data_IF_346761807861
#
_entry.id   IF_346761807861
#
_cell.length_a   1.000
_cell.length_b   1.000
_cell.length_c   1.000
_cell.angle_alpha   90.00
_cell.angle_beta   90.00
_cell.angle_gamma   90.00
#
_symmetry.space_group_name_H-M   'P 1'
#
loop_
_entity.id
_entity.type
_entity.pdbx_description
1 polymer ?
#
# COMPACT_ATOMS: atom_id res chain seq x y z
N UNK A 1 -49.05 -40.92 -28.67
CA UNK A 1 -47.85 -41.53 -29.50
C UNK A 1 -46.66 -40.63 -28.81
N UNK A 2 -45.43 -41.40 -28.38
CA UNK A 2 -44.62 -42.51 -28.84
C UNK A 2 -43.39 -41.38 -29.89
N UNK A 3 -42.28 -40.48 -29.43
CA UNK A 3 -41.16 -41.65 -28.87
C UNK A 3 -39.96 -40.69 -28.03
N UNK A 4 -39.78 -40.96 -26.42
CA UNK A 4 -38.69 -40.60 -25.89
C UNK A 4 -37.35 -41.21 -26.38
N UNK A 5 -36.45 -40.45 -26.30
CA UNK A 5 -35.05 -40.70 -25.54
C UNK A 5 -34.13 -39.95 -25.91
N UNK A 6 -32.89 -39.81 -24.96
CA UNK A 6 -31.46 -39.00 -24.66
C UNK A 6 -30.87 -39.36 -24.69
N UNK A 7 -29.34 -38.49 -24.32
CA UNK A 7 -27.90 -39.12 -24.45
C UNK A 7 -27.58 -38.56 -23.38
N UNK A 8 -27.40 -39.03 -22.14
CA UNK A 8 -25.65 -39.55 -21.68
C UNK A 8 -24.45 -38.90 -21.25
N UNK A 9 -24.42 -39.31 -20.14
CA UNK A 9 -23.59 -38.67 -19.02
C UNK A 9 -22.21 -39.72 -19.76
N UNK A 10 -20.76 -39.30 -19.76
CA UNK A 10 -19.47 -39.93 -19.57
C UNK A 10 -18.73 -39.65 -18.72
N UNK A 11 -18.77 -40.10 -17.71
CA UNK A 11 -17.75 -39.97 -16.19
C UNK A 11 -16.30 -41.18 -17.08
N UNK A 12 -15.32 -40.63 -16.36
CA UNK A 12 -13.95 -41.10 -16.66
C UNK A 12 -13.55 -41.31 -15.32
N UNK A 13 -12.99 -42.01 -14.46
CA UNK A 13 -12.90 -41.72 -13.30
C UNK A 13 -11.20 -42.51 -13.36
N UNK A 14 -10.29 -42.00 -12.60
CA UNK A 14 -8.92 -42.31 -12.08
C UNK A 14 -8.05 -43.41 -12.87
N UNK A 15 -6.87 -42.86 -12.83
CA UNK A 15 -5.61 -43.71 -12.65
C UNK A 15 -4.40 -43.44 -11.88
N UNK A 16 -4.22 -43.96 -10.47
CA UNK A 16 -3.08 -43.77 -10.00
C UNK A 16 -2.14 -44.84 -10.12
N UNK A 17 -1.15 -44.42 -9.41
CA UNK A 17 0.26 -45.41 -9.06
C UNK A 17 1.25 -45.27 -10.22
N UNK A 18 2.56 -45.34 -9.61
CA UNK A 18 3.77 -45.08 -8.21
C UNK A 18 5.05 -45.05 -8.49
N UNK A 19 5.45 -44.20 -7.78
CA UNK A 19 6.73 -44.47 -7.20
C UNK A 19 7.57 -44.92 -7.68
N UNK A 20 9.31 -44.63 -7.96
CA UNK A 20 10.50 -45.09 -6.91
C UNK A 20 11.09 -44.31 -6.33
N UNK A 21 11.36 -44.13 -4.98
CA UNK A 21 12.81 -45.21 -4.44
C UNK A 21 14.00 -44.90 -4.65
N UNK A 22 14.35 -44.97 -3.14
CA UNK A 22 16.05 -45.38 -2.51
C UNK A 22 16.41 -43.62 -2.13
N UNK A 23 17.45 -43.93 -1.24
CA UNK A 23 17.83 -44.99 0.46
C UNK A 23 18.30 -44.34 1.21
N UNK A 24 18.10 -44.40 2.56
CA UNK A 24 18.35 -44.15 3.92
C UNK A 24 20.20 -44.49 3.71
N UNK A 25 21.27 -43.61 4.79
CA UNK A 25 21.71 -44.05 6.14
C UNK A 25 21.90 -43.06 6.71
N UNK A 26 21.96 -43.63 8.13
CA UNK A 26 21.74 -42.99 9.53
C UNK A 26 22.81 -42.83 10.22
N UNK A 27 23.42 -42.03 10.82
CA UNK A 27 23.70 -41.82 12.62
C UNK A 27 23.28 -40.44 13.38
N UNK A 28 22.24 -40.87 14.38
CA UNK A 28 22.54 -41.22 15.47
C UNK A 28 23.68 -40.76 16.63
N UNK A 29 22.83 -39.76 17.26
CA UNK A 29 23.39 -39.71 18.94
C UNK A 29 22.44 -38.92 19.43
N UNK A 30 21.72 -40.21 20.37
CA UNK A 30 21.23 -40.05 21.25
C UNK A 30 21.48 -38.68 22.44
N UNK A 31 20.78 -38.22 23.10
CA UNK A 31 20.85 -37.59 24.39
C UNK A 31 19.83 -36.66 25.05
N UNK A 32 18.70 -37.58 25.82
CA UNK A 32 17.54 -37.03 26.19
C UNK A 32 18.18 -35.77 27.80
N UNK A 33 17.50 -34.67 27.70
CA UNK A 33 17.26 -34.64 29.40
C UNK A 33 16.07 -33.98 29.26
N UNK A 34 15.00 -34.12 30.16
CA UNK A 34 13.86 -33.17 30.57
C UNK A 34 14.27 -32.73 31.84
N UNK A 35 14.41 -31.82 31.78
CA UNK A 35 14.96 -30.89 33.20
C UNK A 35 13.10 -29.63 33.19
N UNK A 36 12.38 -29.39 34.08
CA UNK A 36 11.56 -29.13 34.92
C UNK A 36 12.66 -27.61 35.21
N UNK A 37 12.51 -26.65 35.12
CA UNK A 37 12.74 -25.50 36.14
C UNK A 37 11.68 -24.30 36.13
N UNK A 38 10.52 -24.00 36.76
CA UNK A 38 10.01 -23.11 37.32
C UNK A 38 11.06 -21.99 37.84
N UNK A 39 11.20 -20.87 37.17
CA UNK A 39 11.81 -19.50 37.38
C UNK A 39 10.71 -18.80 38.08
N UNK A 40 10.63 -18.61 39.24
CA UNK A 40 9.88 -17.57 40.15
C UNK A 40 10.84 -16.55 40.08
N UNK A 41 10.68 -15.04 39.66
CA UNK A 41 11.38 -13.85 39.96
C UNK A 41 10.81 -12.88 40.25
N UNK A 42 10.34 -12.00 40.98
CA UNK A 42 10.23 -10.32 41.39
C UNK A 42 9.35 -9.71 40.74
N UNK A 43 8.47 -9.50 40.60
CA UNK A 43 7.30 -8.17 40.59
C UNK A 43 8.18 -7.35 41.80
N UNK A 44 8.80 -6.03 41.15
CA UNK A 44 9.48 -5.08 42.21
C UNK A 44 8.13 -4.28 42.49
N UNK A 45 7.29 -4.03 43.48
CA UNK A 45 6.48 -2.92 43.45
C UNK A 45 7.31 -1.84 43.94
N UNK A 46 7.29 -0.19 43.11
CA UNK A 46 8.06 0.55 43.21
C UNK A 46 6.52 1.50 43.96
N UNK A 47 6.72 1.28 45.64
CA UNK A 47 5.87 2.56 46.37
C UNK A 47 5.67 3.95 45.65
N UNK A 48 4.23 4.80 44.82
CA UNK A 48 4.57 5.60 44.84
C UNK A 48 4.15 6.52 46.00
N UNK A 49 4.85 7.41 46.90
CA UNK A 49 4.14 8.01 48.50
C UNK A 49 4.31 9.60 47.62
N UNK A 50 3.21 10.07 47.64
CA UNK A 50 2.75 11.93 47.59
C UNK A 50 2.16 12.52 47.35
N UNK A 51 1.29 13.19 48.19
CA UNK A 51 -0.06 13.99 47.39
C UNK A 51 0.21 15.07 47.19
N UNK A 52 -1.09 15.81 46.72
CA UNK A 52 -1.03 16.82 45.72
C UNK A 52 -0.15 18.75 46.25
N UNK A 53 0.37 18.87 45.83
CA UNK A 53 0.88 20.44 46.21
C UNK A 53 0.75 21.17 45.05
N UNK A 54 -0.10 21.95 44.82
CA UNK A 54 -0.28 23.00 44.33
C UNK A 54 0.65 24.21 44.73
N UNK A 55 1.08 25.12 43.57
CA UNK A 55 1.74 26.62 43.84
C UNK A 55 3.32 25.67 43.01
N UNK A 56 3.93 26.45 41.81
CA UNK A 56 4.31 27.36 41.80
C UNK A 56 4.63 28.24 40.43
N UNK A 57 3.83 28.47 39.85
CA UNK A 57 4.27 29.52 38.45
C UNK A 57 5.10 30.79 38.84
N UNK A 58 6.49 30.14 38.40
CA UNK A 58 7.24 31.66 38.62
C UNK A 58 8.65 31.12 38.16
N UNK A 59 9.00 31.08 36.85
CA UNK A 59 10.27 31.33 36.01
C UNK A 59 10.38 32.33 35.04
N UNK A 60 10.64 33.31 35.41
CA UNK A 60 10.69 34.67 34.37
C UNK A 60 12.22 34.84 34.35
N UNK A 61 12.57 34.50 33.39
CA UNK A 61 14.10 33.93 32.90
C UNK A 61 14.50 35.66 33.00
N UNK A 62 15.20 36.25 33.70
CA UNK A 62 15.79 37.47 33.82
C UNK A 62 16.88 38.06 32.65
N UNK A 63 16.49 38.17 31.21
CA UNK A 63 17.32 38.59 30.43
C UNK A 63 17.65 40.54 30.97
N UNK A 64 18.82 40.35 31.35
CA UNK A 64 19.55 41.53 31.65
C UNK A 64 19.40 42.61 29.96
N UNK A 65 19.76 43.75 30.07
CA UNK A 65 19.74 44.91 28.83
C UNK A 65 20.57 44.44 27.83
N UNK A 66 20.13 43.95 26.79
CA UNK A 66 21.11 43.28 25.74
C UNK A 66 21.82 45.50 25.23
N UNK A 67 23.11 45.35 25.16
CA UNK A 67 23.49 46.89 24.34
C UNK A 67 23.09 47.07 23.09
N UNK A 68 23.12 48.57 22.89
CA UNK A 68 22.93 48.71 20.83
C UNK A 68 23.81 48.21 20.47
N UNK A 69 24.05 47.22 19.45
CA UNK A 69 24.82 47.04 18.52
C UNK A 69 24.48 48.14 17.21
N UNK A 70 25.97 48.52 17.02
CA UNK A 70 25.88 49.22 15.52
C UNK A 70 25.54 49.30 14.51
N UNK A 71 24.75 49.97 13.44
CA UNK A 71 24.34 48.91 11.99
C UNK A 71 25.94 48.61 11.63
N UNK A 72 25.85 47.07 11.17
CA UNK A 72 26.49 47.03 9.97
C UNK A 72 25.58 46.20 9.43
N UNK A 73 26.04 46.26 7.56
CA UNK A 73 25.04 45.87 6.45
C UNK A 73 24.71 44.36 6.76
N UNK A 74 23.55 43.74 6.87
CA UNK A 74 22.86 42.63 6.71
C UNK A 74 23.36 42.89 5.07
N UNK A 75 24.03 42.12 4.97
CA UNK A 75 24.24 41.07 3.42
C UNK A 75 23.06 40.17 3.28
N UNK A 76 22.00 40.28 3.01
CA UNK A 76 20.72 39.52 2.58
C UNK A 76 21.35 38.79 1.52
N UNK A 77 21.70 37.88 1.68
CA UNK A 77 21.75 36.55 0.81
C UNK A 77 20.53 36.44 -0.42
N UNK A 78 20.34 37.28 -1.28
CA UNK A 78 19.13 37.32 -2.56
C UNK A 78 19.23 35.87 -3.05
N UNK A 79 18.90 34.65 -2.14
CA UNK A 79 18.43 33.65 -2.51
C UNK A 79 17.51 33.44 -3.79
N UNK A 80 17.39 33.83 -4.84
CA UNK A 80 16.61 33.44 -5.61
C UNK A 80 16.06 32.20 -5.35
N UNK A 81 14.87 32.17 -5.29
CA UNK A 81 13.91 31.06 -5.12
C UNK A 81 13.38 30.76 -6.76
N UNK A 82 14.11 29.79 -7.65
CA UNK A 82 13.69 29.18 -8.47
C UNK A 82 12.19 29.55 -8.76
N UNK A 83 11.35 29.86 -9.28
CA UNK A 83 9.70 29.75 -9.43
C UNK A 83 9.61 28.41 -9.29
N UNK A 84 8.52 27.55 -8.33
CA UNK A 84 7.85 26.13 -8.69
C UNK A 84 7.64 26.14 -9.84
N UNK A 85 7.38 25.44 -11.03
CA UNK A 85 6.69 25.83 -11.60
C UNK A 85 5.22 24.97 -11.39
N UNK A 86 3.96 25.74 -11.80
CA UNK A 86 2.87 25.12 -11.01
C UNK A 86 2.66 23.60 -11.89
N UNK A 87 2.06 23.71 -10.78
CA UNK A 87 1.77 21.58 -11.10
C UNK A 87 0.76 21.66 -12.03
N UNK A 88 0.90 21.09 -12.88
CA UNK A 88 -0.32 21.46 -14.48
C UNK A 88 -1.68 20.94 -13.68
N UNK A 89 -2.70 22.23 -13.75
CA UNK A 89 -4.48 21.96 -12.93
C UNK A 89 -5.16 20.89 -13.60
N UNK A 90 -4.26 20.14 -14.80
CA UNK A 90 -4.79 19.20 -15.73
C UNK A 90 -4.66 17.38 -15.67
N UNK A 91 -5.43 16.72 -14.66
CA UNK A 91 -5.17 15.72 -14.54
C UNK A 91 -4.57 15.19 -13.24
N UNK A 92 -4.54 13.64 -12.36
CA UNK A 92 -3.61 13.18 -11.55
C UNK A 92 -2.22 14.03 -11.28
N UNK A 93 -1.81 14.33 -10.52
CA UNK A 93 -0.40 14.74 -10.82
C UNK A 93 0.74 13.35 -11.18
N UNK A 94 1.55 13.29 -12.32
CA UNK A 94 2.41 11.96 -12.42
C UNK A 94 2.12 10.62 -13.07
N UNK A 95 0.50 10.61 -13.31
CA UNK A 95 0.25 9.52 -13.97
C UNK A 95 0.51 9.63 -15.52
N UNK A 96 0.51 10.57 -16.05
CA UNK A 96 0.93 11.42 -17.68
C UNK A 96 2.41 11.86 -17.69
N UNK A 97 3.17 11.82 -16.94
CA UNK A 97 4.58 11.94 -16.49
C UNK A 97 5.34 10.91 -17.53
N UNK A 98 6.20 11.40 -18.15
CA UNK A 98 7.22 11.28 -19.43
C UNK A 98 8.19 10.41 -18.70
N UNK A 99 8.66 10.66 -17.80
CA UNK A 99 9.49 9.65 -16.87
C UNK A 99 8.80 8.74 -16.36
N UNK A 100 9.08 7.16 -16.82
CA UNK A 100 8.46 5.73 -16.51
C UNK A 100 8.29 5.46 -15.02
N UNK A 101 10.15 6.02 -14.29
CA UNK A 101 9.64 5.56 -12.68
C UNK A 101 8.22 6.84 -11.91
N UNK A 102 8.97 8.00 -12.64
CA UNK A 102 8.01 8.48 -11.76
C UNK A 102 6.37 8.51 -12.06
N UNK A 103 5.97 8.21 -13.80
CA UNK A 103 4.84 7.55 -13.84
C UNK A 103 4.55 6.26 -12.68
N UNK A 104 5.52 5.05 -12.85
CA UNK A 104 4.95 3.95 -12.10
C UNK A 104 4.90 4.00 -10.65
N UNK A 105 5.60 5.04 -9.77
CA UNK A 105 5.05 5.69 -8.21
C UNK A 105 4.04 6.13 -8.29
N UNK A 106 3.68 6.87 -9.21
CA UNK A 106 2.57 7.91 -9.61
C UNK A 106 0.92 6.88 -9.30
N UNK A 107 1.04 6.14 -10.25
CA UNK A 107 0.56 4.99 -10.68
C UNK A 107 0.04 4.05 -9.40
N UNK A 108 1.02 3.49 -8.51
CA UNK A 108 1.45 2.93 -7.36
C UNK A 108 0.45 4.20 -6.32
N UNK A 109 1.31 4.68 -6.03
CA UNK A 109 1.14 5.65 -4.78
C UNK A 109 0.08 6.44 -5.16
N UNK A 110 -0.56 6.96 -5.93
CA UNK A 110 -2.05 7.51 -6.23
C UNK A 110 -3.15 6.43 -6.04
N UNK A 111 -3.15 4.83 -6.71
CA UNK A 111 -3.84 3.94 -6.42
C UNK A 111 -3.59 3.89 -4.88
N UNK A 112 -2.85 3.34 -4.37
CA UNK A 112 -3.18 3.25 -2.66
C UNK A 112 -3.99 4.12 -2.11
N UNK A 113 -3.55 5.46 -2.44
CA UNK A 113 -4.79 6.82 -2.12
C UNK A 113 -5.95 6.94 -2.17
N UNK A 114 -6.22 6.52 -3.08
CA UNK A 114 -7.34 6.35 -3.99
C UNK A 114 -8.20 4.90 -3.21
N UNK A 115 -7.79 4.22 -3.41
CA UNK A 115 -8.12 2.79 -2.30
C UNK A 115 -8.27 3.42 -0.90
N UNK A 116 -7.78 4.16 -0.66
CA UNK A 116 -7.43 4.43 1.08
C UNK A 116 -8.57 5.57 1.29
N UNK A 117 -8.98 6.40 0.24
CA UNK A 117 -10.29 7.60 0.47
C UNK A 117 -11.51 7.16 0.24
N UNK A 118 -11.43 5.86 -1.02
CA UNK A 118 -12.37 5.02 -1.11
C UNK A 118 -13.09 4.49 0.25
N UNK A 119 -12.42 3.85 0.45
CA UNK A 119 -12.21 3.27 2.23
C UNK A 119 -12.66 3.92 2.76
N UNK A 120 -12.30 5.29 2.82
CA UNK A 120 -12.80 6.53 4.34
C UNK A 120 -14.64 6.76 3.52
N UNK A 121 -14.65 6.85 2.53
CA UNK A 121 -15.83 7.22 2.38
C UNK A 121 -17.03 6.73 2.17
N UNK A 122 -17.20 5.34 1.83
CA UNK A 122 -17.70 4.68 0.77
C UNK A 122 -18.20 3.31 1.94
N UNK A 123 -19.21 2.67 1.56
CA UNK A 123 -20.00 1.65 2.13
C UNK A 123 -18.81 0.65 1.21
N UNK A 124 -19.02 -0.67 2.92
CA UNK A 124 -17.38 -1.63 1.98
C UNK A 124 -17.58 -2.36 1.00
N UNK A 125 -18.46 -2.65 0.62
CA UNK A 125 -19.11 -3.43 -0.85
C UNK A 125 -18.21 -2.49 -1.83
N UNK A 126 -19.16 -0.94 -1.98
CA UNK A 126 -18.53 -0.47 -3.20
C UNK A 126 -16.71 0.25 -2.79
N UNK A 127 -16.02 0.08 -1.34
CA UNK A 127 -14.64 0.22 -1.69
C UNK A 127 -13.98 -1.16 -2.34
N UNK A 128 -14.70 -2.30 -1.60
CA UNK A 128 -13.76 -3.10 -2.07
C UNK A 128 -13.94 -3.98 -3.41
N UNK A 129 -14.90 -3.27 -4.19
CA UNK A 129 -15.16 -3.66 -5.52
C UNK A 129 -14.00 -2.40 -6.44
N UNK A 130 -13.96 -1.62 -5.73
CA UNK A 130 -12.95 -0.15 -6.48
C UNK A 130 -11.65 -1.32 -5.85
N UNK A 131 -11.31 -2.03 -5.01
CA UNK A 131 -9.86 -2.66 -4.86
C UNK A 131 -9.52 -3.83 -5.51
N UNK A 132 -10.93 -4.15 -5.69
CA UNK A 132 -10.45 -5.28 -6.76
C UNK A 132 -10.61 -4.97 -8.42
N UNK A 133 -11.34 -3.87 -8.70
CA UNK A 133 -10.56 -3.44 -9.82
C UNK A 133 -9.53 -2.65 -10.12
N UNK A 134 -8.58 -2.78 -9.14
CA UNK A 134 -7.52 -1.55 -9.47
C UNK A 134 -6.40 -2.88 -8.79
N UNK A 135 -6.36 -3.73 -8.96
CA UNK A 135 -5.94 -5.26 -8.60
C UNK A 135 -3.93 -5.20 -9.53
N UNK A 136 -4.69 -4.80 -10.79
CA UNK A 136 -3.42 -5.30 -11.56
C UNK A 136 -2.66 -4.28 -11.49
N UNK A 137 -3.43 -2.65 -11.40
CA UNK A 137 -2.25 -1.84 -11.50
C UNK A 137 -1.42 -1.84 -10.35
N UNK A 138 -1.64 -2.23 -8.86
CA UNK A 138 -0.85 -2.00 -8.26
C UNK A 138 0.29 -3.36 -8.47
N UNK A 139 -0.05 -4.35 -9.16
CA UNK A 139 1.12 -4.94 -9.17
C UNK A 139 2.10 -5.11 -10.23
N UNK A 140 1.26 -4.28 -11.66
CA UNK A 140 2.43 -3.78 -12.59
C UNK A 140 3.41 -2.32 -12.82
N UNK A 141 2.35 -1.81 -11.50
CA UNK A 141 3.38 -0.22 -11.33
C UNK A 141 4.25 -0.91 -10.50
N UNK A 142 4.41 -1.09 -9.38
CA UNK A 142 5.48 -2.34 -8.64
C UNK A 142 6.57 -2.59 -9.79
N UNK A 143 6.11 -3.40 -10.72
CA UNK A 143 7.49 -4.25 -11.28
C UNK A 143 8.08 -2.96 -12.01
N UNK A 144 7.53 -2.26 -12.66
CA UNK A 144 7.14 -1.15 -13.69
C UNK A 144 8.61 -0.45 -12.70
N UNK A 145 8.02 -0.14 -11.45
CA UNK A 145 8.86 0.96 -10.65
C UNK A 145 10.68 0.39 -10.54
N UNK A 146 10.57 -0.94 -10.72
CA UNK A 146 11.98 -1.89 -9.89
C UNK A 146 12.82 -1.95 -11.41
N UNK A 147 11.71 -1.61 -12.81
CA UNK A 147 12.45 -1.81 -14.25
C UNK A 147 13.55 -0.27 -14.38
N UNK A 148 12.65 0.25 -13.77
CA UNK A 148 13.04 1.79 -14.40
C UNK A 148 13.58 2.37 -13.35
N UNK A 149 14.14 1.91 -11.94
CA UNK A 149 14.54 2.54 -10.77
C UNK A 149 15.64 2.75 -11.45
N UNK A 150 15.90 4.81 -11.48
CA UNK A 150 16.84 5.43 -11.35
C UNK A 150 17.96 4.98 -10.23
N UNK A 151 19.40 5.21 -10.66
CA UNK A 151 20.38 4.95 -10.23
C UNK A 151 20.68 5.50 -8.81
N UNK A 152 20.25 6.68 -8.59
CA UNK A 152 20.53 7.38 -7.29
C UNK A 152 19.70 6.84 -6.31
N UNK A 153 18.78 6.08 -6.87
CA UNK A 153 18.10 5.57 -5.56
C UNK A 153 17.89 4.18 -5.35
N UNK A 154 19.24 3.61 -5.86
CA UNK A 154 19.26 2.14 -6.18
C UNK A 154 19.45 1.36 -4.93
N UNK A 155 19.98 2.04 -3.78
CA UNK A 155 20.08 2.15 -2.64
C UNK A 155 18.76 1.44 -1.99
N UNK A 156 17.32 1.86 -2.29
CA UNK A 156 15.95 1.95 -1.91
C UNK A 156 15.94 0.54 -2.59
N UNK A 157 16.02 0.02 -3.36
CA UNK A 157 15.39 -0.78 -4.20
C UNK A 157 14.26 -1.94 -4.05
N UNK A 158 15.19 -2.34 -2.31
CA UNK A 158 14.70 -3.53 -1.82
C UNK A 158 13.14 -2.90 -0.87
N UNK A 159 13.05 -1.45 -0.19
CA UNK A 159 12.55 -0.79 0.14
C UNK A 159 11.36 -0.58 -0.65
N UNK A 160 11.32 -0.05 -2.01
CA UNK A 160 10.74 0.06 -3.06
C UNK A 160 9.93 -0.94 -3.69
N UNK A 161 10.50 -1.72 -3.76
CA UNK A 161 10.05 -3.03 -4.92
C UNK A 161 9.61 -3.98 -3.97
N UNK A 162 9.64 -4.08 -2.44
CA UNK A 162 9.63 -5.09 -1.81
C UNK A 162 9.05 -4.82 -0.53
N UNK A 163 9.21 -4.06 0.12
CA UNK A 163 9.05 -4.11 1.40
C UNK A 163 7.92 -3.11 1.49
N UNK A 164 8.00 -1.84 1.07
CA UNK A 164 7.09 -1.21 1.17
C UNK A 164 5.70 -1.54 0.35
N UNK A 165 5.22 -2.13 -1.34
CA UNK A 165 4.16 -2.63 -1.73
C UNK A 165 4.18 -3.77 -1.21
N UNK A 166 4.82 -4.68 -0.47
CA UNK A 166 4.21 -6.41 -0.33
C UNK A 166 2.79 -6.69 0.37
N UNK A 167 2.57 -5.67 1.41
CA UNK A 167 1.28 -5.69 1.98
C UNK A 167 -0.05 -5.64 1.15
N UNK A 168 0.24 -4.36 0.76
CA UNK A 168 -0.26 -4.17 -0.44
C UNK A 168 -1.00 -5.24 -1.53
N UNK A 169 0.34 -5.50 -2.27
CA UNK A 169 0.39 -6.62 -3.14
C UNK A 169 -0.59 -8.00 -2.82
N UNK A 170 -0.05 -8.33 -1.77
CA UNK A 170 -0.75 -9.82 -1.01
C UNK A 170 -1.99 -9.50 -1.39
N UNK A 171 -3.03 -8.45 -0.60
CA UNK A 171 -4.09 -8.08 -0.85
C UNK A 171 -4.58 -7.96 -2.22
N UNK A 172 -4.49 -7.37 -3.28
CA UNK A 172 -4.50 -7.23 -4.80
C UNK A 172 -4.12 -8.61 -5.32
N UNK A 173 -3.14 -9.47 -4.98
CA UNK A 173 -2.95 -10.90 -5.57
C UNK A 173 -4.16 -11.57 -5.05
N UNK A 174 -4.76 -11.54 -3.52
CA UNK A 174 -5.92 -12.18 -2.90
C UNK A 174 -7.17 -11.83 -4.10
N UNK A 175 -7.17 -10.56 -4.26
CA UNK A 175 -8.39 -9.98 -5.04
C UNK A 175 -8.27 -10.49 -6.73
N UNK A 176 -7.45 -10.53 -7.22
CA UNK A 176 -6.94 -11.47 -8.49
C UNK A 176 -7.35 -12.71 -8.39
N UNK A 177 -7.29 -13.25 -7.89
CA UNK A 177 -7.49 -14.75 -7.23
C UNK A 177 -9.34 -14.78 -7.82
N UNK A 178 -9.89 -13.79 -6.45
CA UNK A 178 -11.19 -13.75 -6.50
C UNK A 178 -11.89 -13.40 -7.46
N UNK A 179 -11.41 -12.75 -8.95
CA UNK A 179 -11.71 -12.23 -9.95
C UNK A 179 -11.59 -14.00 -10.96
N UNK A 180 -10.80 -14.23 -10.59
CA UNK A 180 -10.42 -15.37 -11.64
C UNK A 180 -11.36 -16.83 -10.86
N UNK A 181 -11.66 -16.87 -10.08
CA UNK A 181 -12.72 -17.40 -9.06
C UNK A 181 -13.79 -17.30 -9.45
N UNK A 182 -14.12 -16.01 -9.77
CA UNK A 182 -15.89 -15.51 -10.67
C UNK A 182 -15.50 -15.83 -12.15
N UNK A 183 -14.43 -15.97 -12.70
CA UNK A 183 -14.47 -16.90 -13.84
C UNK A 183 -13.91 -15.66 -15.05
N UNK A 184 -13.05 -14.30 -14.69
CA UNK A 184 -13.01 -13.04 -14.98
C UNK A 184 -11.38 -13.82 -15.99
N UNK A 185 -11.48 -13.65 -17.01
CA UNK A 185 -10.11 -13.99 -17.54
C UNK A 185 -8.90 -13.03 -17.76
N UNK A 186 -7.52 -13.38 -17.52
CA UNK A 186 -6.28 -12.37 -17.10
C UNK A 186 -6.56 -11.33 -18.04
N UNK A 187 -6.70 -11.49 -19.69
CA UNK A 187 -6.43 -10.22 -20.10
C UNK A 187 -7.86 -9.30 -19.67
N UNK A 188 -9.20 -9.65 -19.03
CA UNK A 188 -9.78 -8.94 -18.78
C UNK A 188 -9.66 -8.13 -17.28
N UNK A 189 -8.70 -8.81 -16.66
CA UNK A 189 -8.66 -8.02 -15.20
C UNK A 189 -6.94 -7.40 -15.61
N UNK A 190 -6.48 -7.27 -16.43
CA UNK A 190 -5.60 -6.40 -17.25
C UNK A 190 -6.33 -4.84 -17.48
N UNK A 191 -7.64 -5.15 -18.33
CA UNK A 191 -8.87 -4.29 -18.97
C UNK A 191 -9.18 -3.30 -17.56
N UNK A 192 -9.41 -4.15 -16.47
CA UNK A 192 -10.29 -3.45 -15.38
C UNK A 192 -8.70 -2.50 -14.59
N UNK A 193 -7.44 -3.05 -14.58
CA UNK A 193 -6.42 -1.66 -14.05
C UNK A 193 -6.43 -0.83 -14.96
N UNK A 194 -6.62 -1.19 -16.33
CA UNK A 194 -6.82 0.41 -17.12
C UNK A 194 -7.88 1.02 -16.62
N UNK A 195 -9.33 0.52 -16.49
CA UNK A 195 -10.30 1.56 -16.43
C UNK A 195 -10.25 1.93 -14.87
N UNK A 196 -9.43 1.09 -13.83
CA UNK A 196 -9.26 1.82 -12.30
C UNK A 196 -8.66 3.42 -12.62
N UNK A 197 -7.25 3.21 -13.81
CA UNK A 197 -6.17 4.51 -13.92
C UNK A 197 -7.21 5.20 -14.34
N UNK A 198 -8.02 4.98 -15.61
CA UNK A 198 -8.81 5.89 -16.31
C UNK A 198 -10.05 6.87 -14.92
N UNK A 199 -10.24 5.77 -14.06
CA UNK A 199 -11.25 6.84 -13.28
C UNK A 199 -10.28 7.47 -12.33
N UNK A 200 -8.98 6.90 -11.83
CA UNK A 200 -8.34 7.95 -11.15
C UNK A 200 -8.40 9.00 -11.86
N UNK A 201 -7.61 9.25 -12.40
CA UNK A 201 -7.14 10.19 -13.51
C UNK A 201 -8.57 11.24 -13.79
N UNK A 202 -9.96 10.96 -14.05
CA UNK A 202 -10.58 11.25 -14.44
C UNK A 202 -11.45 11.94 -13.26
N UNK A 203 -11.25 11.55 -11.79
CA UNK A 203 -11.87 11.86 -10.53
C UNK A 203 -10.67 13.29 -10.17
N UNK A 204 -9.54 13.31 -10.34
CA UNK A 204 -8.75 14.22 -9.98
C UNK A 204 -8.74 14.72 -8.62
N UNK A 205 -7.94 15.21 -8.10
CA UNK A 205 -7.74 15.43 -7.13
C UNK A 205 -9.35 16.66 -6.26
N UNK A 206 -9.94 17.05 -7.00
CA UNK A 206 -10.77 17.55 -6.22
C UNK A 206 -12.19 16.91 -6.52
N UNK A 207 -12.17 15.90 -6.95
CA UNK A 207 -13.27 14.34 -6.70
C UNK A 207 -13.99 14.31 -5.50
N UNK A 208 -15.57 14.85 -5.00
CA UNK A 208 -15.53 13.79 -3.69
C UNK A 208 -16.41 12.55 -3.84
N UNK A 209 -15.79 11.97 -5.21
CA UNK A 209 -16.53 10.81 -5.71
C UNK A 209 -15.54 9.76 -5.97
N UNK A 210 -15.48 8.64 -6.05
CA UNK A 210 -14.60 7.84 -6.76
C UNK A 210 -15.18 6.36 -7.21
N UNK A 211 -15.26 6.19 -8.61
CA UNK A 211 -16.66 5.45 -9.30
C UNK A 211 -15.73 4.09 -10.49
N UNK A 212 -15.65 3.24 -10.70
CA UNK A 212 -15.53 2.58 -11.80
C UNK A 212 -16.73 1.73 -12.94
N UNK A 213 -16.90 2.51 -13.94
CA UNK A 213 -18.17 2.18 -14.53
C UNK A 213 -17.81 1.27 -15.37
N UNK A 214 -18.48 -0.40 -15.10
CA UNK A 214 -18.17 -1.35 -16.09
C UNK A 214 -19.82 -1.54 -16.79
N UNK A 215 -19.36 -1.37 -18.45
CA UNK A 215 -20.64 -1.55 -19.62
C UNK A 215 -21.25 -3.09 -19.52
N UNK A 216 -20.20 -3.93 -18.81
CA UNK A 216 -20.83 -5.05 -19.35
C UNK A 216 -21.56 -6.00 -18.67
N UNK A 217 -22.59 -5.96 -18.24
CA UNK A 217 -23.36 -6.56 -17.16
C UNK A 217 -22.88 -7.81 -16.31
N UNK A 218 -22.30 -8.75 -17.31
CA UNK A 218 -22.00 -9.91 -17.15
C UNK A 218 -20.65 -9.77 -15.73
N UNK A 219 -19.60 -8.97 -16.54
CA UNK A 219 -18.23 -8.65 -16.17
C UNK A 219 -18.77 -7.56 -14.45
N UNK A 220 -19.70 -7.02 -14.43
CA UNK A 220 -20.07 -6.29 -13.67
C UNK A 220 -20.57 -7.25 -12.32
N UNK A 221 -21.30 -7.84 -12.76
CA UNK A 221 -21.67 -9.35 -11.54
C UNK A 221 -20.19 -10.05 -10.95
N UNK A 222 -19.47 -10.07 -11.89
CA UNK A 222 -18.47 -10.88 -11.35
C UNK A 222 -17.57 -10.04 -10.99
N UNK A 223 -17.56 -9.13 -10.77
CA UNK A 223 -16.61 -7.81 -9.76
C UNK A 223 -17.10 -7.65 -8.63
N UNK A 224 -18.61 -7.84 -8.70
CA UNK A 224 -19.37 -7.44 -7.13
C UNK A 224 -19.08 -8.68 -6.71
N UNK A 225 -19.57 -9.82 -7.34
CA UNK A 225 -19.03 -10.89 -6.27
C UNK A 225 -17.68 -11.33 -5.72
N UNK A 226 -16.82 -11.01 -6.66
CA UNK A 226 -15.33 -10.66 -6.32
C UNK A 226 -15.19 -9.83 -4.69
N UNK A 227 -16.12 -8.22 -5.19
CA UNK A 227 -15.95 -7.27 -4.31
C UNK A 227 -16.57 -8.18 -2.75
N UNK A 228 -17.79 -8.53 -2.58
CA UNK A 228 -18.16 -9.73 -1.70
C UNK A 228 -17.50 -10.52 -1.26
N UNK A 229 -17.01 -11.40 -1.97
CA UNK A 229 -16.03 -12.18 -1.33
C UNK A 229 -14.37 -11.22 -0.69
N UNK A 230 -14.03 -10.64 -1.06
CA UNK A 230 -13.01 -9.95 -0.53
C UNK A 230 -13.44 -9.44 0.85
N UNK A 231 -14.41 -8.29 1.26
CA UNK A 231 -15.20 -7.90 1.61
C UNK A 231 -15.59 -8.99 3.17
N UNK A 232 -15.18 -10.05 2.98
CA UNK A 232 -15.48 -11.32 3.93
C UNK A 232 -14.14 -11.73 4.63
N UNK A 233 -13.31 -11.73 3.85
CA UNK A 233 -11.82 -12.75 3.64
C UNK A 233 -10.73 -11.34 4.64
N UNK A 234 -11.12 -9.49 4.20
CA UNK A 234 -10.02 -9.24 4.39
C UNK A 234 -10.64 -7.84 5.27
N UNK A 235 -9.87 -7.06 6.94
CA UNK A 235 -10.50 -6.07 6.68
C UNK A 235 -10.57 -4.68 5.97
N UNK A 236 -10.85 -3.82 6.02
CA UNK A 236 -11.13 -2.44 5.60
C UNK A 236 -9.42 -2.14 5.15
N UNK A 237 -9.07 -1.41 4.18
CA UNK A 237 -7.58 -0.83 4.21
C UNK A 237 -7.50 0.02 5.27
N UNK A 238 -8.30 0.50 5.34
CA UNK A 238 -8.18 1.98 6.99
C UNK A 238 -8.04 1.20 8.26
N UNK A 239 -8.50 -0.22 8.04
CA UNK A 239 -8.73 -0.84 9.74
C UNK A 239 -8.04 -1.62 9.29
N UNK A 240 -6.42 -1.99 8.43
CA UNK A 240 -5.67 -2.99 8.69
C UNK A 240 -4.34 -2.74 8.70
N UNK A 241 -4.20 -3.54 9.93
CA UNK A 241 -2.72 -2.96 10.86
C UNK A 241 -1.67 -3.88 9.79
N UNK A 242 -1.79 -4.58 9.11
CA UNK A 242 -0.66 -5.57 8.21
C UNK A 242 -0.23 -4.54 6.90
N UNK A 243 -0.59 -3.14 6.98
CA UNK A 243 -0.91 -2.26 5.97
C UNK A 243 0.05 -1.12 6.67
N UNK A 244 0.48 -1.17 7.82
CA UNK A 244 1.60 -0.47 8.54
C UNK A 244 2.80 -0.62 7.99
N UNK A 245 3.82 0.01 7.40
CA UNK A 245 4.75 -0.50 7.07
C UNK A 245 6.14 0.68 7.55
N UNK A 246 7.22 0.07 8.62
CA UNK A 246 8.16 1.49 8.76
C UNK A 246 9.02 0.83 7.81
N UNK A 247 9.72 1.83 6.57
CA UNK A 247 10.76 1.96 6.04
C UNK A 247 11.42 3.17 5.81
N UNK A 248 12.54 3.02 5.70
CA UNK A 248 13.33 4.06 4.92
C UNK A 248 13.68 4.21 3.98
N UNK A 249 12.90 5.41 3.35
CA UNK A 249 13.00 5.49 1.39
C UNK A 249 13.78 7.46 1.40
N UNK A 250 14.42 7.45 2.54
CA UNK A 250 14.86 8.67 2.41
C UNK A 250 15.08 9.07 0.72
N UNK A 251 16.18 8.42 0.09
CA UNK A 251 16.65 8.79 -1.22
C UNK A 251 15.94 8.90 -2.13
N UNK A 252 14.57 7.98 -2.12
CA UNK A 252 13.44 8.18 -3.07
C UNK A 252 12.71 9.49 -2.64
N UNK A 253 12.40 9.70 -1.62
CA UNK A 253 11.31 11.00 -1.18
C UNK A 253 12.03 12.39 -1.83
N UNK A 254 13.47 12.27 -1.65
CA UNK A 254 14.58 13.55 -2.04
C UNK A 254 14.18 13.02 -3.88
N UNK A 255 14.49 12.15 -4.31
CA UNK A 255 14.33 12.43 -5.49
C UNK A 255 12.87 12.64 -6.27
N UNK A 256 11.73 11.77 -5.47
CA UNK A 256 10.95 12.26 -5.78
C UNK A 256 10.01 13.33 -6.39
N UNK A 257 10.93 14.32 -4.81
CA UNK A 257 10.71 16.12 -4.66
C UNK A 257 11.19 16.79 -6.11
N UNK A 258 12.58 16.40 -6.22
CA UNK A 258 13.39 16.99 -7.31
C UNK A 258 12.79 16.65 -8.69
N UNK A 259 12.93 15.34 -9.11
CA UNK A 259 12.32 15.05 -10.30
C UNK A 259 11.03 14.45 -10.81
N UNK A 260 10.26 14.29 -10.09
CA UNK A 260 8.76 14.21 -10.32
C UNK A 260 7.50 14.85 -10.23
N UNK A 261 6.77 15.23 -11.20
CA UNK A 261 6.22 16.69 -11.48
C UNK A 261 4.45 16.52 -10.02
N UNK A 262 4.32 15.09 -9.53
CA UNK A 262 3.71 15.49 -8.04
C UNK A 262 4.46 15.81 -6.87
N UNK A 263 6.05 15.62 -7.03
CA UNK A 263 6.95 15.84 -5.83
C UNK A 263 6.49 14.74 -4.88
N UNK A 264 6.08 13.27 -5.63
CA UNK A 264 5.73 11.86 -4.92
C UNK A 264 5.02 12.44 -3.68
N UNK A 265 3.75 12.99 -3.60
CA UNK A 265 3.11 13.59 -2.65
C UNK A 265 1.74 12.42 -2.46
N UNK A 266 2.29 11.50 -2.18
CA UNK A 266 1.34 10.63 -0.55
C UNK A 266 0.80 11.15 0.30
N UNK A 267 0.04 12.29 0.17
CA UNK A 267 -1.07 12.52 0.59
C UNK A 267 -1.60 11.85 1.77
N UNK A 268 -0.92 11.56 2.79
CA UNK A 268 -1.18 10.74 4.03
C UNK A 268 -0.31 10.35 5.24
N UNK A 269 0.62 10.72 4.67
CA UNK A 269 1.90 9.75 5.39
C UNK A 269 3.46 11.09 6.08
N UNK A 270 2.81 12.31 5.74
CA UNK A 270 3.22 13.34 6.65
C UNK A 270 2.68 13.35 8.40
N UNK A 271 3.36 12.66 9.09
CA UNK A 271 3.70 12.38 10.63
C UNK A 271 3.48 14.38 10.86
N UNK A 272 2.48 14.58 11.69
CA UNK A 272 2.13 15.35 12.15
C UNK A 272 2.70 15.23 13.31
N UNK A 273 3.92 15.00 13.86
CA UNK A 273 4.71 15.61 15.46
C UNK A 273 3.31 16.57 15.89
N UNK A 274 2.40 15.87 16.85
CA UNK A 274 1.46 16.46 18.02
C UNK A 274 2.15 16.93 19.11
#
# INVERSE_FOLDING_TARGET
MKLRRPFAMAAVLVSMATACSSSDDQRGVENGTEVDAAVETAVTEATDTGGPDTAVFTETDDLGPVPPQPPGDVAVSDSVLEPIEPVSETGVPGIDSDDEFCRSWSEFAGSYQALTFGWAIQGGEAAARLEVVATDVLSRAVAAMGEHLPAAIESDRQALTVDLPTPLLRRAERARALLADAGVDEPTIVALGDMWLAAVTEAGLESETLAVTIDDPALDEMVDEAARALLEQLPPIIEDPSLIVDVDISATENHLFENCPDRGVLSGNDRIDQ
#
